data_IF_290949516743
#
_entry.id   IF_290949516743
#
_cell.length_a   1.000
_cell.length_b   1.000
_cell.length_c   1.000
_cell.angle_alpha   90.00
_cell.angle_beta   90.00
_cell.angle_gamma   90.00
#
_symmetry.space_group_name_H-M   'P 1'
#
loop_
_entity.id
_entity.type
_entity.pdbx_description
1 polymer ?
#
# COMPACT_ATOMS: atom_id res chain seq x y z
N UNK A 1 3.95 -8.74 0.71
CA UNK A 1 3.34 -9.49 -0.15
C UNK A 1 4.22 -8.48 -1.39
N UNK A 2 5.28 -9.22 -1.90
CA UNK A 2 5.99 -8.99 -3.06
C UNK A 2 4.89 -8.51 -4.64
N UNK A 3 5.52 -8.06 -5.07
CA UNK A 3 4.94 -8.29 -6.65
C UNK A 3 4.74 -9.55 -7.46
N UNK A 4 5.30 -10.71 -6.89
CA UNK A 4 5.48 -12.00 -7.39
C UNK A 4 4.23 -12.94 -6.35
N UNK A 5 3.60 -11.88 -6.04
CA UNK A 5 2.55 -12.94 -5.00
C UNK A 5 3.52 -13.78 -3.39
N UNK A 6 4.70 -13.37 -3.18
CA UNK A 6 4.53 -14.24 -1.88
C UNK A 6 4.36 -12.93 -0.91
N UNK A 7 4.22 -13.89 0.22
CA UNK A 7 4.25 -13.30 1.29
C UNK A 7 4.96 -13.83 2.75
N UNK A 8 6.40 -12.30 3.25
CA UNK A 8 7.19 -12.84 4.14
C UNK A 8 6.89 -12.33 5.26
N UNK A 9 6.92 -12.55 6.52
CA UNK A 9 7.05 -11.85 7.39
C UNK A 9 7.80 -10.60 7.15
N UNK A 10 7.06 -9.57 7.49
CA UNK A 10 7.51 -8.04 7.89
C UNK A 10 8.57 -7.68 8.32
N UNK A 11 9.73 -7.34 7.52
CA UNK A 11 10.47 -6.88 8.55
C UNK A 11 10.53 -5.33 7.37
N UNK A 12 10.76 -4.35 8.52
CA UNK A 12 10.98 -2.78 7.86
C UNK A 12 12.00 -2.38 6.64
N UNK A 13 12.85 -3.24 7.02
CA UNK A 13 14.51 -2.79 6.00
C UNK A 13 14.31 -3.39 4.53
N UNK A 14 13.12 -4.09 4.36
CA UNK A 14 12.56 -4.45 3.20
C UNK A 14 11.71 -3.89 2.66
N UNK A 15 11.37 -2.92 3.01
CA UNK A 15 10.10 -2.02 2.10
C UNK A 15 11.05 -0.96 1.18
N UNK A 16 12.39 -0.85 1.39
CA UNK A 16 12.80 -0.16 0.27
C UNK A 16 13.07 -1.00 -1.36
N UNK A 17 13.24 -2.34 -0.97
CA UNK A 17 13.26 -3.57 -2.14
C UNK A 17 11.85 -3.95 -2.83
N UNK A 18 11.01 -3.51 -1.92
CA UNK A 18 9.24 -3.84 -2.10
C UNK A 18 9.39 -2.74 -3.40
N UNK A 19 9.39 -2.02 -2.79
CA UNK A 19 9.04 -0.39 -3.51
C UNK A 19 9.76 -0.16 -5.01
N UNK A 20 11.08 -1.31 -4.64
CA UNK A 20 11.95 -1.33 -5.93
C UNK A 20 11.58 -2.40 -7.14
N UNK A 21 10.46 -3.11 -7.00
CA UNK A 21 9.88 -4.16 -7.72
C UNK A 21 9.01 -2.87 -8.30
N UNK A 22 8.17 -1.66 -7.36
CA UNK A 22 7.03 -0.76 -8.53
C UNK A 22 8.05 -0.01 -9.96
N UNK A 23 9.43 -0.42 -9.74
CA UNK A 23 10.23 0.10 -10.81
C UNK A 23 10.42 -0.72 -12.17
N UNK A 24 10.19 -1.79 -11.92
CA UNK A 24 10.39 -2.92 -12.61
C UNK A 24 9.18 -2.90 -13.84
N UNK A 25 9.36 -3.73 -14.88
CA UNK A 25 8.14 -3.47 -16.07
C UNK A 25 7.08 -3.85 -15.17
N UNK A 26 6.33 -2.90 -16.20
CA UNK A 26 4.68 -3.57 -15.84
C UNK A 26 4.28 -4.97 -15.74
N UNK A 27 3.96 -5.34 -14.70
CA UNK A 27 3.67 -7.09 -15.08
C UNK A 27 1.81 -6.78 -14.51
N UNK A 28 0.90 -7.41 -15.45
CA UNK A 28 -0.44 -7.34 -15.93
C UNK A 28 -1.03 -7.83 -14.82
N UNK A 29 -0.33 -8.97 -13.99
CA UNK A 29 -0.89 -10.29 -13.17
C UNK A 29 -0.45 -10.14 -11.92
N UNK A 30 0.55 -8.54 -11.76
CA UNK A 30 0.57 -8.07 -9.89
C UNK A 30 1.39 -6.90 -10.52
N UNK A 31 0.19 -5.31 -10.43
CA UNK A 31 0.24 -4.33 -10.74
C UNK A 31 0.97 -3.79 -9.32
N UNK A 32 0.66 -4.20 -8.22
CA UNK A 32 0.85 -3.68 -6.85
C UNK A 32 1.74 -4.69 -6.09
N UNK A 33 2.25 -3.67 -5.08
CA UNK A 33 3.41 -4.24 -3.51
C UNK A 33 1.57 -4.06 -2.52
N UNK A 34 1.88 -5.01 -1.53
CA UNK A 34 1.24 -4.69 -0.36
C UNK A 34 1.66 -4.98 0.81
N UNK A 35 1.82 -4.04 1.90
CA UNK A 35 1.92 -4.34 3.58
C UNK A 35 0.52 -4.46 4.21
N UNK A 36 0.51 -5.83 4.88
CA UNK A 36 -0.86 -6.06 5.83
C UNK A 36 -0.24 -6.65 7.00
N UNK A 37 -1.18 -5.71 8.32
CA UNK A 37 -1.32 -5.55 9.49
C UNK A 37 -2.21 -6.91 9.90
N UNK A 38 -1.36 -8.39 10.38
CA UNK A 38 -1.76 -9.44 10.66
C UNK A 38 -2.74 -9.44 11.51
N UNK A 39 -3.02 -8.04 12.90
CA UNK A 39 -3.62 -8.39 14.13
C UNK A 39 -4.76 -7.59 13.96
N UNK A 40 -5.29 -6.44 12.88
CA UNK A 40 -6.13 -5.30 12.55
C UNK A 40 -6.80 -5.92 11.42
N UNK A 41 -6.25 -6.14 10.13
CA UNK A 41 -6.32 -6.99 8.76
C UNK A 41 -6.25 -5.33 8.40
N UNK A 42 -6.16 -4.72 8.25
CA UNK A 42 -5.54 -3.08 7.28
C UNK A 42 -4.61 -3.79 6.32
N UNK A 43 -5.01 -3.07 5.18
CA UNK A 43 -3.83 -3.58 4.24
C UNK A 43 -3.70 -2.60 3.28
N UNK A 44 -1.98 -2.12 2.93
CA UNK A 44 -1.75 -0.95 2.04
C UNK A 44 -1.15 -1.35 1.11
N UNK A 45 -2.23 -1.47 -0.39
CA UNK A 45 -1.60 -1.37 -1.89
C UNK A 45 -1.11 -0.51 -2.24
N UNK A 46 0.21 -0.93 -3.32
CA UNK A 46 0.39 0.21 -3.70
C UNK A 46 1.06 0.17 -5.16
N UNK A 47 0.82 1.00 -6.28
CA UNK A 47 0.84 0.98 -7.56
C UNK A 47 1.61 1.48 -8.47
N UNK A 48 2.17 1.00 -9.38
CA UNK A 48 3.09 1.92 -10.04
C UNK A 48 2.17 2.89 -10.75
N UNK A 49 2.95 4.24 -10.17
CA UNK A 49 2.00 6.10 -10.88
C UNK A 49 1.80 6.21 -9.69
N UNK A 50 2.27 6.07 -8.58
CA UNK A 50 2.31 6.45 -7.24
C UNK A 50 0.57 6.05 -6.81
N UNK A 51 -0.47 5.44 -7.25
CA UNK A 51 -1.63 4.94 -6.04
C UNK A 51 -1.23 4.06 -4.90
N UNK A 52 -2.45 4.59 -4.13
CA UNK A 52 -2.09 4.36 -3.10
C UNK A 52 -3.21 3.59 -2.55
N UNK A 53 -3.71 2.38 -2.38
CA UNK A 53 -5.46 2.21 -1.19
C UNK A 53 -4.81 1.48 -0.47
N UNK A 54 -5.45 2.34 0.91
CA UNK A 54 -5.69 1.65 2.04
C UNK A 54 -7.06 1.15 2.70
N UNK A 55 -7.30 0.12 3.03
CA UNK A 55 -8.40 -0.77 3.41
C UNK A 55 -8.47 -1.54 4.21
N UNK A 56 -9.33 -1.76 4.87
CA UNK A 56 -9.37 -3.25 6.20
C UNK A 56 -9.96 -4.40 4.94
N UNK A 57 -9.23 -5.62 5.21
CA UNK A 57 -10.11 -6.34 4.28
C UNK A 57 -10.90 -7.36 4.53
N UNK A 58 -10.78 -7.39 6.33
CA UNK A 58 -11.92 -8.45 6.95
C UNK A 58 -13.15 -7.31 7.50
N UNK A 59 -13.64 -6.04 7.35
CA UNK A 59 -14.27 -5.53 7.42
C UNK A 59 -15.09 -4.69 6.53
N UNK A 60 -16.38 -4.31 6.45
CA UNK A 60 -16.90 -3.84 5.39
C UNK A 60 -16.74 -2.26 5.12
N UNK A 61 -15.99 -1.40 5.32
CA UNK A 61 -15.38 -0.17 5.01
C UNK A 61 -15.31 0.10 4.00
N UNK A 62 -15.23 1.41 3.70
CA UNK A 62 -14.58 1.98 2.13
C UNK A 62 -13.59 1.90 2.22
N UNK A 63 -12.95 1.10 0.89
CA UNK A 63 -11.62 1.77 0.80
C UNK A 63 -11.32 2.68 0.43
N UNK A 64 -9.92 3.46 0.78
CA UNK A 64 -9.83 4.73 0.18
C UNK A 64 -8.42 4.88 -0.29
N UNK A 65 -7.79 5.75 -1.14
CA UNK A 65 -6.65 6.05 -2.10
C UNK A 65 -6.32 7.38 -1.64
N UNK A 66 -4.93 6.76 -2.10
CA UNK A 66 -4.24 8.70 -2.32
C UNK A 66 -3.65 8.47 -3.94
N UNK A 67 -3.77 9.56 -4.21
CA UNK A 67 -3.21 9.57 -6.26
C UNK A 67 -1.81 10.20 -6.43
N UNK A 68 -0.99 10.16 -7.03
CA UNK A 68 -0.11 10.63 -7.25
C UNK A 68 0.93 11.15 -5.87
N UNK A 69 0.78 9.91 -5.19
CA UNK A 69 2.51 9.64 -3.69
C UNK A 69 3.66 9.55 -4.09
N UNK A 70 4.36 10.61 -4.15
CA UNK A 70 5.85 10.43 -4.24
C UNK A 70 6.30 9.66 -3.60
N UNK A 71 7.83 8.69 -4.12
CA UNK A 71 8.47 7.63 -3.36
C UNK A 71 8.60 7.52 -2.49
N UNK A 72 9.12 8.87 -1.87
CA UNK A 72 9.93 9.15 -0.48
C UNK A 72 8.54 8.91 0.53
N UNK A 73 6.93 9.35 0.26
CA UNK A 73 5.81 9.37 1.01
C UNK A 73 5.43 7.82 1.15
N UNK A 74 5.26 7.34 -0.04
CA UNK A 74 4.81 6.19 -0.18
C UNK A 74 5.71 5.08 0.70
N UNK A 75 7.00 5.21 0.59
CA UNK A 75 7.78 4.57 1.87
C UNK A 75 7.78 5.15 3.32
N UNK A 76 7.23 5.80 3.04
CA UNK A 76 6.67 6.37 5.07
C UNK A 76 5.15 5.98 5.16
N UNK A 77 4.63 5.72 4.54
CA UNK A 77 3.47 5.17 5.02
C UNK A 77 3.60 3.66 5.12
N UNK A 78 4.28 2.64 4.30
CA UNK A 78 4.56 2.02 4.55
C UNK A 78 5.25 1.55 5.57
N UNK A 79 6.26 2.27 5.87
CA UNK A 79 7.19 2.53 7.21
C UNK A 79 5.67 1.98 8.51
N UNK A 80 5.19 3.34 8.12
CA UNK A 80 3.68 3.55 9.33
C UNK A 80 3.07 2.35 9.57
N UNK A 81 2.63 1.33 8.63
CA UNK A 81 2.25 0.14 8.44
C UNK A 81 2.61 -0.40 9.41
N UNK A 82 3.92 -0.82 8.88
CA UNK A 82 4.91 -2.34 9.50
C UNK A 82 5.10 -1.90 10.94
N UNK A 83 4.77 -0.84 11.27
CA UNK A 83 5.39 -0.29 12.95
C UNK A 83 3.98 -0.41 13.44
N UNK A 84 2.97 -0.74 12.83
CA UNK A 84 1.38 -0.71 13.55
C UNK A 84 1.16 0.62 13.94
N UNK A 85 1.73 1.60 13.33
CA UNK A 85 1.14 3.04 13.31
C UNK A 85 -0.24 3.61 13.02
N UNK A 86 -1.42 2.59 12.64
CA UNK A 86 -2.50 2.76 11.79
C UNK A 86 -3.14 4.52 12.12
N UNK A 87 -3.25 4.28 13.36
CA UNK A 87 -4.12 5.59 13.50
C UNK A 87 -3.43 6.91 12.87
N UNK A 88 -1.80 6.48 12.40
CA UNK A 88 -0.94 8.02 11.66
C UNK A 88 -1.58 7.80 10.37
N UNK A 89 -1.34 6.57 9.37
CA UNK A 89 -2.00 6.03 8.29
C UNK A 89 -3.25 6.50 8.04
N UNK A 90 -4.40 6.35 9.16
CA UNK A 90 -5.84 6.93 8.84
C UNK A 90 -5.63 8.34 8.85
N UNK A 91 -5.16 9.38 9.39
CA UNK A 91 -4.88 10.64 9.18
C UNK A 91 -4.87 11.30 8.07
N UNK A 92 -3.79 10.36 7.22
CA UNK A 92 -3.65 10.93 5.84
C UNK A 92 -4.52 11.50 5.01
N UNK A 93 -4.48 12.63 3.77
CA UNK A 93 -5.53 13.32 3.32
C UNK A 93 -6.48 12.49 2.39
N UNK A 94 -6.88 10.88 2.54
CA UNK A 94 -6.94 9.92 1.88
C UNK A 94 -8.83 10.11 0.57
N UNK A 95 -9.22 9.79 0.01
CA UNK A 95 -10.03 9.78 -0.79
C UNK A 95 -10.83 8.70 -0.74
N UNK A 96 -12.33 8.55 -0.96
CA UNK A 96 -12.92 7.37 -1.09
C UNK A 96 -12.71 7.03 -2.58
N UNK A 97 -12.80 5.47 -2.14
CA UNK A 97 -12.72 4.57 -3.27
C UNK A 97 -11.25 3.81 -3.14
N UNK A 98 -11.18 3.23 -4.58
CA UNK A 98 -9.79 2.52 -4.78
C UNK A 98 -9.30 2.87 -5.71
N UNK A 99 -9.65 4.13 -6.86
CA UNK A 99 -9.17 4.50 -7.82
C UNK A 99 -9.84 6.39 -8.08
N UNK A 100 -9.17 7.56 -8.46
CA UNK A 100 -9.65 8.37 -8.53
C UNK A 100 -10.76 8.47 -9.77
N UNK A 101 -12.04 9.08 -10.08
CA UNK A 101 -12.93 9.03 -10.65
C UNK A 101 -11.99 8.97 -12.28
N UNK A 102 -12.86 8.04 -13.39
CA UNK A 102 -12.76 8.36 -14.85
C UNK A 102 -12.90 9.97 -15.24
N UNK A 103 -11.76 10.47 -15.87
CA UNK A 103 -12.01 11.45 -16.36
C UNK A 103 -13.30 11.57 -17.49
#
# INVERSE_FOLDING_TARGET
MHRDGDMEDGDVSRIPDLLAELDEPRDDEHPDIAISDDDTAWSLSAFQGGLVVWENVEDSAEPHHLANVARAELHRIMLLVAEGRLDEVGRLDWQPGYHPPAP
#
